data_IF_794274048608
#
_entry.id   IF_794274048608
#
_cell.length_a   1.000
_cell.length_b   1.000
_cell.length_c   1.000
_cell.angle_alpha   90.00
_cell.angle_beta   90.00
_cell.angle_gamma   90.00
#
_symmetry.space_group_name_H-M   'P 1'
#
loop_
_entity.id
_entity.type
_entity.pdbx_description
1 polymer ?
#
# COMPACT_ATOMS: atom_id res chain seq x y z
N UNK A 1 -1.00 9.33 4.88
CA UNK A 1 0.11 9.37 5.36
C UNK A 1 1.18 9.90 5.32
N UNK A 2 2.30 10.43 6.35
CA UNK A 2 3.32 11.08 6.02
C UNK A 2 4.26 10.01 7.22
N UNK A 3 5.59 10.63 6.97
CA UNK A 3 5.99 10.08 7.85
C UNK A 3 6.54 10.01 9.15
N UNK A 4 5.87 11.52 9.37
CA UNK A 4 5.87 12.06 11.40
C UNK A 4 4.71 11.25 11.68
N UNK A 5 3.77 10.82 10.91
CA UNK A 5 2.29 9.73 11.65
C UNK A 5 2.43 9.20 11.91
N UNK A 6 3.14 8.03 11.06
CA UNK A 6 3.42 7.14 11.02
C UNK A 6 4.13 6.74 12.00
N UNK A 7 5.53 7.16 12.19
CA UNK A 7 5.75 7.82 13.65
C UNK A 7 5.53 7.50 14.83
N UNK A 8 4.92 8.72 15.08
CA UNK A 8 3.79 9.24 16.18
C UNK A 8 2.80 8.01 16.87
N UNK A 9 2.05 7.59 15.87
CA UNK A 9 0.98 6.48 16.02
C UNK A 9 1.47 4.95 16.24
N UNK A 10 2.38 4.79 15.50
CA UNK A 10 2.99 3.56 16.14
C UNK A 10 3.83 3.22 16.56
N UNK A 11 3.61 2.38 17.81
CA UNK A 11 5.09 2.27 18.89
C UNK A 11 6.41 1.55 18.26
N UNK A 12 6.48 1.51 16.49
CA UNK A 12 7.73 0.97 15.97
C UNK A 12 8.67 2.17 15.98
N UNK A 13 8.48 3.46 16.60
CA UNK A 13 9.94 4.35 16.54
C UNK A 13 9.68 4.63 14.81
N UNK A 14 10.67 5.52 14.69
CA UNK A 14 11.13 6.75 13.10
C UNK A 14 11.28 5.91 12.47
N UNK A 15 10.19 6.32 11.33
CA UNK A 15 10.17 5.42 10.05
C UNK A 15 11.58 6.01 8.90
N UNK A 16 12.18 4.57 8.79
CA UNK A 16 13.54 4.55 7.87
C UNK A 16 13.46 4.82 6.80
N UNK A 17 12.36 3.67 6.26
CA UNK A 17 12.27 3.97 5.19
C UNK A 17 10.79 3.76 4.25
N UNK A 18 10.13 4.46 3.28
CA UNK A 18 8.78 3.75 2.88
C UNK A 18 9.38 2.87 1.69
N UNK A 19 8.41 1.66 1.67
CA UNK A 19 8.35 0.80 0.23
C UNK A 19 6.65 1.08 -0.60
N UNK A 20 7.17 2.00 -1.80
CA UNK A 20 6.26 2.43 -2.81
C UNK A 20 5.74 1.17 -3.53
N UNK A 21 5.09 1.03 -4.38
CA UNK A 21 4.80 1.13 -5.43
C UNK A 21 5.77 1.17 -6.85
N UNK A 22 6.08 -0.13 -7.51
CA UNK A 22 6.90 0.71 -8.54
C UNK A 22 6.73 1.87 -9.22
N UNK A 23 7.41 2.89 -9.71
CA UNK A 23 6.66 4.14 -9.87
C UNK A 23 6.44 4.10 -11.12
N UNK A 24 6.97 3.18 -12.05
CA UNK A 24 6.62 2.96 -13.41
C UNK A 24 5.11 2.86 -13.44
N UNK A 25 4.71 1.96 -12.95
CA UNK A 25 3.50 1.56 -12.67
C UNK A 25 2.55 2.43 -12.60
N UNK A 26 2.72 2.92 -11.24
CA UNK A 26 1.78 4.73 -10.85
C UNK A 26 1.76 5.73 -11.97
N UNK A 27 3.27 6.23 -13.07
CA UNK A 27 3.25 6.42 -13.83
C UNK A 27 2.71 6.03 -14.92
N UNK A 28 3.05 5.08 -15.37
CA UNK A 28 1.96 4.30 -16.65
C UNK A 28 0.33 4.47 -16.42
N UNK A 29 0.21 4.21 -15.07
CA UNK A 29 -1.53 4.19 -14.53
C UNK A 29 -2.12 5.47 -14.81
N UNK A 30 -1.48 6.34 -13.69
CA UNK A 30 -1.88 8.24 -14.38
C UNK A 30 -1.94 8.79 -15.93
N UNK A 31 -1.26 8.13 -16.65
CA UNK A 31 -0.95 8.36 -18.14
C UNK A 31 -1.86 7.87 -18.44
N UNK A 32 -2.30 6.92 -18.36
CA UNK A 32 -3.39 5.96 -19.16
C UNK A 32 -4.85 6.79 -18.93
N UNK A 33 -4.65 6.90 -17.25
CA UNK A 33 -5.68 7.48 -16.91
C UNK A 33 -5.69 8.84 -17.25
N UNK A 34 -5.34 9.63 -17.47
CA UNK A 34 -5.54 10.80 -17.85
C UNK A 34 -5.38 10.70 -18.98
N UNK A 35 -4.94 10.12 -20.25
CA UNK A 35 -5.02 9.78 -21.71
C UNK A 35 -7.16 9.55 -22.08
N UNK A 36 -7.30 8.36 -21.05
CA UNK A 36 -8.94 7.69 -20.99
C UNK A 36 -9.72 9.32 -20.80
N UNK A 37 -9.51 9.93 -19.63
CA UNK A 37 -10.14 11.62 -19.17
C UNK A 37 -10.11 11.93 -20.61
N UNK A 38 -9.44 12.88 -21.02
CA UNK A 38 -9.45 13.10 -22.73
C UNK A 38 -9.76 12.72 -23.54
N UNK A 39 -9.91 10.93 -23.84
CA UNK A 39 -10.86 10.60 -25.06
C UNK A 39 -11.77 10.57 -24.50
N UNK A 40 -12.45 10.41 -23.26
CA UNK A 40 -14.36 10.75 -22.65
C UNK A 40 -14.48 12.06 -22.62
N UNK A 41 -14.33 13.05 -23.31
CA UNK A 41 -14.10 14.50 -22.88
C UNK A 41 -14.36 14.33 -24.59
N UNK A 42 -13.43 14.11 -25.10
CA UNK A 42 -13.49 14.44 -26.98
C UNK A 42 -14.44 13.78 -27.30
N UNK A 43 -14.97 12.77 -26.89
CA UNK A 43 -15.93 11.82 -27.24
C UNK A 43 -17.42 11.69 -27.29
N UNK A 44 -17.30 13.08 -25.58
CA UNK A 44 -18.75 12.63 -24.95
C UNK A 44 -19.98 13.26 -25.89
N UNK A 45 -20.73 11.89 -25.74
CA UNK A 45 -22.31 12.50 -26.31
C UNK A 45 -22.65 13.93 -26.32
N UNK A 46 -23.39 14.60 -27.46
CA UNK A 46 -24.72 15.91 -26.95
C UNK A 46 -25.93 15.13 -26.17
N UNK A 47 -25.45 14.11 -25.54
CA UNK A 47 -27.09 14.14 -24.88
C UNK A 47 -26.53 13.66 -23.13
N UNK A 48 -27.33 14.56 -22.81
CA UNK A 48 -27.20 15.23 -21.49
C UNK A 48 -26.94 14.08 -20.42
N UNK A 49 -27.63 12.78 -20.62
CA UNK A 49 -27.71 11.44 -20.03
C UNK A 49 -26.31 11.11 -20.13
N UNK A 50 -25.96 10.80 -21.03
CA UNK A 50 -24.66 10.24 -21.55
C UNK A 50 -23.17 10.97 -20.93
N UNK A 51 -23.80 12.14 -21.28
CA UNK A 51 -22.79 13.59 -21.00
C UNK A 51 -22.21 13.67 -19.14
N UNK A 52 -23.26 13.26 -18.42
CA UNK A 52 -23.17 13.45 -17.18
C UNK A 52 -22.53 11.98 -16.67
N UNK A 53 -22.66 10.65 -17.18
CA UNK A 53 -22.16 9.72 -16.90
C UNK A 53 -20.48 9.53 -17.76
N UNK A 54 -20.31 10.22 -18.46
CA UNK A 54 -18.68 10.59 -18.84
C UNK A 54 -18.18 11.28 -17.97
N UNK A 55 -18.61 12.33 -17.20
CA UNK A 55 -18.39 13.22 -15.89
C UNK A 55 -18.40 12.80 -14.86
N UNK A 56 -18.98 11.79 -14.57
CA UNK A 56 -19.14 10.73 -13.46
C UNK A 56 -17.82 9.59 -13.57
N UNK A 57 -17.64 9.07 -14.65
CA UNK A 57 -16.09 8.63 -15.02
C UNK A 57 -15.15 8.78 -14.76
N UNK A 58 -15.20 10.37 -15.53
CA UNK A 58 -13.78 10.79 -15.47
C UNK A 58 -13.75 11.21 -14.01
N UNK A 59 -14.61 11.49 -12.77
CA UNK A 59 -14.62 11.74 -11.52
C UNK A 59 -14.19 10.30 -10.83
N UNK A 60 -14.75 9.19 -11.26
CA UNK A 60 -14.25 8.03 -10.44
C UNK A 60 -12.67 7.04 -11.07
N UNK A 61 -11.90 7.61 -13.12
CA UNK A 61 -10.90 7.58 -13.06
C UNK A 61 -10.07 8.25 -12.39
N UNK A 62 -9.97 9.78 -11.90
CA UNK A 62 -9.32 10.69 -11.58
C UNK A 62 -8.81 10.33 -9.81
N UNK A 63 -10.16 9.64 -9.35
CA UNK A 63 -10.36 9.53 -7.94
C UNK A 63 -9.36 7.60 -7.80
N UNK A 64 -9.39 7.00 -8.87
CA UNK A 64 -8.69 5.56 -8.60
C UNK A 64 -7.17 6.03 -8.96
N UNK A 65 -6.65 7.09 -10.18
CA UNK A 65 -5.25 7.33 -10.20
C UNK A 65 -4.93 8.05 -8.98
N UNK A 66 -6.26 9.07 -7.98
CA UNK A 66 -5.32 9.62 -6.71
C UNK A 66 -4.95 8.39 -5.69
N UNK A 67 -5.81 7.26 -5.86
CA UNK A 67 -5.28 5.96 -4.89
C UNK A 67 -4.38 4.82 -5.64
N UNK A 68 -3.42 5.51 -6.67
CA UNK A 68 -2.45 4.53 -7.11
C UNK A 68 -1.44 5.10 -6.41
N UNK A 69 -0.89 6.28 -5.45
CA UNK A 69 -0.08 6.88 -4.64
C UNK A 69 -0.02 6.06 -3.17
N UNK A 70 -0.39 5.10 -3.02
CA UNK A 70 -0.59 4.36 -1.94
C UNK A 70 0.61 3.61 -1.43
N UNK A 71 1.49 4.35 -0.40
CA UNK A 71 2.29 3.73 0.29
C UNK A 71 2.17 2.30 0.88
N UNK A 72 2.53 0.86 0.52
CA UNK A 72 1.93 -0.48 1.26
C UNK A 72 2.76 -0.71 2.40
N UNK A 73 4.17 -0.09 2.02
CA UNK A 73 4.79 -0.63 3.53
C UNK A 73 5.77 0.54 4.06
N UNK A 74 5.99 0.82 5.60
CA UNK A 74 6.69 1.27 6.35
C UNK A 74 7.87 0.51 6.92
N UNK A 75 9.13 1.03 6.80
CA UNK A 75 9.67 0.24 7.63
C UNK A 75 10.39 1.16 8.47
N UNK A 76 10.22 0.56 10.31
CA UNK A 76 10.29 1.46 11.18
C UNK A 76 11.76 0.95 12.22
N UNK A 77 11.68 1.51 13.04
CA UNK A 77 13.26 0.57 13.45
C UNK A 77 12.85 -0.82 14.35
N UNK A 78 11.37 -0.59 14.58
CA UNK A 78 11.60 -1.78 15.45
C UNK A 78 10.54 -2.87 14.83
N UNK A 79 9.76 -2.34 13.65
CA UNK A 79 8.63 -2.89 13.11
C UNK A 79 8.35 -2.82 11.58
N UNK A 80 7.21 -3.50 11.10
CA UNK A 80 6.78 -2.79 9.97
C UNK A 80 5.65 -2.15 10.13
N UNK A 81 4.71 -1.11 9.94
CA UNK A 81 3.88 -0.42 9.14
C UNK A 81 2.94 -0.92 8.22
N UNK A 82 2.09 -2.01 7.94
CA UNK A 82 1.84 -2.68 6.77
C UNK A 82 0.22 -1.66 6.28
N UNK A 83 -0.21 -1.67 5.29
CA UNK A 83 -1.57 -1.38 4.57
C UNK A 83 -1.93 -3.01 4.33
N UNK A 84 -2.77 -3.00 5.04
CA UNK A 84 -4.33 -4.03 4.73
C UNK A 84 -4.22 -3.67 3.61
N UNK A 85 -4.56 -5.03 2.98
CA UNK A 85 -5.50 -4.76 1.34
C UNK A 85 -6.74 -5.24 1.79
N UNK A 86 -7.82 -3.87 1.09
CA UNK A 86 -8.92 -4.13 1.15
C UNK A 86 -9.64 -5.42 0.27
N UNK A 87 -10.60 -6.23 1.02
CA UNK A 87 -10.49 -7.22 0.51
C UNK A 87 -12.23 -7.44 -0.48
N UNK A 88 -12.86 -6.22 0.08
CA UNK A 88 -14.48 -6.04 -0.25
C UNK A 88 -14.34 -4.46 -0.94
N UNK A 89 -15.07 -4.28 -1.69
CA UNK A 89 -15.31 -2.80 -2.37
C UNK A 89 -16.17 -1.38 -1.38
N UNK A 90 -16.66 -2.22 -0.30
CA UNK A 90 -17.33 -1.25 0.88
C UNK A 90 -15.94 -1.24 1.36
N UNK A 91 -15.37 -1.71 1.77
CA UNK A 91 -13.71 -1.64 2.60
C UNK A 91 -12.84 -0.57 1.87
N UNK A 92 -13.19 -0.90 0.48
CA UNK A 92 -11.81 -0.06 -0.66
C UNK A 92 -12.90 1.25 -0.75
N UNK A 93 -14.03 1.74 -0.26
CA UNK A 93 -14.45 2.40 -0.09
C UNK A 93 -14.48 3.17 1.12
N UNK A 94 -14.42 2.74 1.93
CA UNK A 94 -13.78 3.08 3.37
C UNK A 94 -12.47 3.51 3.75
N UNK A 95 -11.93 2.56 2.97
CA UNK A 95 -10.11 3.12 3.27
C UNK A 95 -9.80 4.07 2.20
N UNK A 96 -10.57 4.43 1.52
CA UNK A 96 -10.47 6.06 0.55
C UNK A 96 -10.58 6.84 0.85
N UNK A 97 -11.81 6.84 2.31
CA UNK A 97 -12.27 8.14 2.94
C UNK A 97 -11.64 7.95 4.25
N UNK A 98 -11.11 6.98 4.73
CA UNK A 98 -10.26 6.49 6.00
C UNK A 98 -9.22 5.94 5.39
N UNK A 99 -8.36 6.81 5.56
CA UNK A 99 -6.60 6.51 4.71
C UNK A 99 -6.39 5.39 5.87
N UNK A 100 -6.93 5.98 6.78
CA UNK A 100 -5.50 5.46 8.29
C UNK A 100 -6.01 4.10 9.06
N UNK A 101 -7.13 3.93 8.86
CA UNK A 101 -7.67 2.56 10.00
C UNK A 101 -7.06 0.85 9.33
N UNK A 102 -6.45 1.24 8.36
CA UNK A 102 -5.95 -0.16 7.28
C UNK A 102 -4.55 -0.23 7.40
N UNK A 103 -3.82 0.09 8.46
CA UNK A 103 -2.63 0.04 8.73
C UNK A 103 -2.12 -0.63 9.96
N UNK A 104 -1.64 -1.81 9.71
CA UNK A 104 -1.40 -3.00 10.86
C UNK A 104 0.07 -2.58 10.83
N UNK A 105 0.53 -2.52 12.24
CA UNK A 105 2.07 -2.82 12.99
C UNK A 105 2.23 -4.32 13.35
N UNK A 106 3.96 -4.74 12.62
CA UNK A 106 3.61 -5.96 12.76
C UNK A 106 5.77 -5.99 13.60
N UNK A 107 5.60 -6.47 14.44
CA UNK A 107 6.99 -5.97 15.42
C UNK A 107 8.08 -6.96 14.54
N UNK A 108 9.70 -6.55 14.42
CA UNK A 108 10.41 -7.85 13.59
C UNK A 108 10.42 -9.10 14.54
N UNK A 109 10.21 -9.04 15.52
CA UNK A 109 10.65 -10.21 16.58
C UNK A 109 9.25 -11.34 15.98
N UNK A 110 8.33 -10.86 15.99
CA UNK A 110 6.94 -11.39 15.47
C UNK A 110 7.19 -11.93 14.45
N UNK A 111 7.90 -11.92 13.04
CA UNK A 111 7.96 -11.91 11.56
C UNK A 111 8.44 -13.08 11.26
N UNK A 112 7.84 -14.17 10.75
CA UNK A 112 8.92 -15.36 10.39
C UNK A 112 9.64 -15.10 9.06
N UNK A 113 8.79 -14.72 8.14
CA UNK A 113 9.31 -14.47 7.01
C UNK A 113 8.18 -13.65 5.44
N UNK A 114 8.01 -13.24 4.76
CA UNK A 114 7.49 -13.37 3.10
C UNK A 114 7.06 -14.86 2.61
N UNK A 115 5.86 -15.17 2.25
CA UNK A 115 5.82 -15.70 0.94
C UNK A 115 6.71 -14.89 -0.25
N UNK A 116 6.75 -16.50 -1.08
CA UNK A 116 7.24 -16.33 -2.48
C UNK A 116 7.17 -15.51 -3.22
N UNK A 117 5.95 -15.17 -3.27
CA UNK A 117 5.09 -14.55 -4.05
C UNK A 117 4.67 -13.10 -3.49
N UNK A 118 5.92 -12.59 -2.41
CA UNK A 118 5.42 -11.43 -1.69
C UNK A 118 4.12 -10.61 -1.27
N UNK A 119 3.15 -11.38 -1.47
CA UNK A 119 1.32 -11.38 -1.40
C UNK A 119 1.49 -11.78 0.20
N UNK A 120 1.95 -11.79 0.88
CA UNK A 120 1.74 -11.98 2.38
C UNK A 120 3.00 -12.16 3.42
N UNK A 121 2.81 -11.66 4.30
CA UNK A 121 3.88 -11.48 5.57
C UNK A 121 2.92 -12.47 6.61
N UNK A 122 4.36 -13.67 6.91
CA UNK A 122 3.67 -14.40 8.26
C UNK A 122 4.70 -13.98 9.24
N UNK A 123 3.80 -13.49 10.49
CA UNK A 123 4.25 -13.03 11.68
C UNK A 123 3.49 -14.35 12.94
N UNK A 124 3.87 -14.56 13.54
CA UNK A 124 3.92 -14.99 14.89
C UNK A 124 3.17 -14.39 16.33
N UNK A 125 1.98 -14.51 16.44
CA UNK A 125 1.84 -13.99 18.27
C UNK A 125 2.34 -14.24 19.25
N UNK A 126 2.68 -13.07 20.33
CA UNK A 126 2.99 -13.32 21.50
C UNK A 126 2.61 -15.16 22.10
N UNK A 127 1.58 -15.35 21.42
CA UNK A 127 1.03 -16.85 22.22
C UNK A 127 1.51 -17.86 21.31
N UNK A 128 2.39 -17.91 20.15
CA UNK A 128 2.80 -18.89 19.18
C UNK A 128 2.30 -18.88 17.89
N UNK A 129 1.30 -18.56 17.97
CA UNK A 129 0.13 -18.48 16.87
C UNK A 129 0.45 -18.35 15.40
N UNK A 130 0.58 -18.62 14.43
CA UNK A 130 1.06 -17.82 13.39
C UNK A 130 -0.32 -17.27 12.57
N UNK A 131 -0.22 -16.12 12.43
CA UNK A 131 -1.16 -15.11 11.67
C UNK A 131 -0.67 -14.81 10.27
N UNK A 132 -1.36 -14.14 9.49
CA UNK A 132 -0.85 -14.15 8.03
C UNK A 132 -1.78 -12.86 7.73
N UNK A 133 -0.88 -11.90 7.53
CA UNK A 133 -1.14 -10.56 7.08
C UNK A 133 -0.93 -10.16 5.44
N UNK A 134 -2.25 -10.18 4.58
CA UNK A 134 -2.50 -9.91 3.16
C UNK A 134 -1.80 -8.83 3.20
N UNK A 135 -0.62 -8.35 1.75
CA UNK A 135 -0.03 -7.32 1.71
C UNK A 135 0.81 -7.72 0.14
N UNK A 136 0.36 -6.73 -0.70
CA UNK A 136 0.69 -6.57 -2.30
C UNK A 136 2.23 -5.95 -2.23
N UNK A 137 3.26 -6.24 -1.81
CA UNK A 137 4.27 -6.76 -2.25
C UNK A 137 4.80 -6.90 -3.55
N UNK A 138 4.38 -7.38 -4.52
CA UNK A 138 4.37 -8.03 -5.70
C UNK A 138 4.92 -6.82 -6.56
N UNK A 139 4.43 -5.49 -6.55
CA UNK A 139 4.64 -4.69 -7.66
C UNK A 139 5.77 -3.93 -6.80
N UNK A 140 6.49 -3.70 -5.81
CA UNK A 140 7.47 -3.11 -5.22
C UNK A 140 8.92 -3.90 -6.15
N UNK A 141 9.58 -2.56 -6.03
CA UNK A 141 11.10 -2.93 -6.45
C UNK A 141 12.09 -3.59 -5.85
N UNK A 142 12.26 -4.61 -6.71
CA UNK A 142 13.14 -5.50 -6.60
C UNK A 142 14.55 -5.23 -5.08
N UNK A 143 14.86 -3.70 -5.33
CA UNK A 143 15.79 -3.05 -4.59
C UNK A 143 14.89 -2.70 -2.83
N UNK A 144 13.94 -2.89 -2.89
CA UNK A 144 12.96 -2.51 -1.67
C UNK A 144 12.71 -3.81 -0.96
N UNK A 145 12.29 -4.64 -1.41
CA UNK A 145 12.51 -6.11 -1.54
C UNK A 145 13.37 -6.51 -0.69
N UNK A 146 14.43 -6.58 -1.10
CA UNK A 146 16.13 -6.72 -0.62
C UNK A 146 16.29 -6.08 0.67
N UNK A 147 16.00 -4.70 0.94
CA UNK A 147 15.77 -3.79 2.21
C UNK A 147 15.08 -3.89 3.47
N UNK A 148 13.98 -4.57 3.22
CA UNK A 148 12.78 -5.66 3.90
C UNK A 148 13.82 -6.79 3.99
N UNK A 149 14.45 -7.60 3.30
CA UNK A 149 14.69 -8.65 3.80
C UNK A 149 16.40 -8.25 4.34
N UNK A 150 16.98 -7.18 4.63
CA UNK A 150 17.74 -7.15 5.11
C UNK A 150 17.83 -6.45 6.83
N UNK A 151 16.41 -5.20 6.78
CA UNK A 151 16.15 -4.84 8.04
C UNK A 151 15.57 -6.06 8.93
N UNK A 152 15.26 -6.94 8.58
CA UNK A 152 14.85 -8.02 9.40
C UNK A 152 15.91 -8.83 9.69
N UNK A 153 16.77 -9.61 8.82
CA UNK A 153 17.96 -9.98 9.01
C UNK A 153 19.28 -9.23 10.22
N UNK A 154 19.24 -8.01 10.03
CA UNK A 154 19.84 -7.12 10.81
C UNK A 154 19.31 -6.75 12.17
N UNK A 155 18.36 -6.92 12.17
CA UNK A 155 17.45 -6.94 13.43
C UNK A 155 17.69 -8.43 14.28
N UNK A 156 17.55 -9.12 13.63
CA UNK A 156 17.70 -11.06 14.08
C UNK A 156 19.20 -10.72 14.75
N UNK A 157 20.34 -10.15 14.08
CA UNK A 157 21.74 -10.31 14.21
C UNK A 157 21.66 -9.80 15.61
N UNK A 158 21.08 -8.66 15.38
CA UNK A 158 21.41 -7.66 16.63
C UNK A 158 20.46 -7.97 18.34
N UNK A 159 19.77 -9.24 17.68
CA UNK A 159 18.91 -9.44 19.34
C UNK A 159 18.80 -10.46 19.56
N UNK A 160 19.51 -11.46 18.44
CA UNK A 160 20.06 -12.79 19.42
C UNK A 160 21.19 -13.09 19.79
N UNK A 161 21.53 -11.88 20.72
CA UNK A 161 22.90 -12.19 21.33
C UNK A 161 22.30 -11.82 23.05
#
# INVERSE_FOLDING_TARGET
>A
MTKQEVSERFSGGHVKHMVTTHKAVQWLGRILGIVICVALIKWAPHDIGNRMLCYALVVCLLWWVHGLDVVLVYICEKGFVIKQRPTNLRDYFRSAINLDDYYVYVPFESVVGFTPDWKELQAVNTHGGIYVVPLDLQLAPYKDKMRLQAAIKHYRDTHDV
#
